data_IF_362299282473
#
_entry.id   IF_362299282473
#
_cell.length_a   1.000
_cell.length_b   1.000
_cell.length_c   1.000
_cell.angle_alpha   90.00
_cell.angle_beta   90.00
_cell.angle_gamma   90.00
#
_symmetry.space_group_name_H-M   'P 1'
#
loop_
_entity.id
_entity.type
_entity.pdbx_description
1 polymer ?
#
# COMPACT_ATOMS: atom_id res chain seq x y z
N UNK A 1 3.16 16.67 -20.69
CA UNK A 1 2.28 17.30 -21.58
C UNK A 1 3.50 18.26 -22.25
N UNK A 2 3.60 18.27 -23.35
CA UNK A 2 4.51 18.68 -24.51
C UNK A 2 3.91 20.28 -25.06
N UNK A 3 4.94 21.08 -24.73
CA UNK A 3 4.61 22.70 -25.31
C UNK A 3 5.69 23.06 -26.49
N UNK A 4 5.04 23.37 -27.74
CA UNK A 4 6.15 23.66 -28.95
C UNK A 4 6.42 24.69 -28.75
N UNK A 5 7.44 25.38 -28.67
CA UNK A 5 7.81 26.63 -28.79
C UNK A 5 8.03 27.42 -30.28
N UNK A 6 7.11 28.40 -30.32
CA UNK A 6 7.28 29.22 -31.87
C UNK A 6 8.83 29.74 -32.07
N UNK A 7 9.60 29.03 -32.90
CA UNK A 7 10.80 29.43 -33.01
C UNK A 7 11.03 30.56 -34.51
N UNK A 8 11.86 31.40 -34.68
CA UNK A 8 11.53 32.21 -35.81
C UNK A 8 11.71 31.77 -37.14
N UNK A 9 10.31 30.80 -37.48
CA UNK A 9 10.02 30.02 -38.57
C UNK A 9 9.09 30.06 -39.38
N UNK A 10 8.41 28.95 -40.16
CA UNK A 10 7.96 29.41 -40.78
C UNK A 10 6.11 29.37 -40.10
N UNK A 11 6.22 28.65 -39.25
CA UNK A 11 5.25 28.62 -38.14
C UNK A 11 4.93 30.05 -37.33
N UNK A 12 5.42 30.77 -37.28
CA UNK A 12 5.57 32.60 -36.98
C UNK A 12 4.81 33.05 -37.90
N UNK A 13 5.09 32.98 -39.24
CA UNK A 13 4.70 33.79 -40.34
C UNK A 13 3.25 33.41 -40.64
N UNK A 14 3.24 32.18 -40.55
CA UNK A 14 1.58 31.37 -40.92
C UNK A 14 0.94 31.83 -39.91
N UNK A 15 1.04 31.53 -38.75
CA UNK A 15 0.52 32.35 -37.36
C UNK A 15 0.15 34.05 -37.43
N UNK A 16 0.56 34.51 -38.05
CA UNK A 16 1.34 35.79 -37.88
C UNK A 16 -0.04 36.53 -39.15
N UNK A 17 -0.21 35.26 -40.41
CA UNK A 17 -0.67 35.26 -40.99
C UNK A 17 -2.78 35.39 -40.71
N UNK A 18 -2.93 34.65 -39.66
CA UNK A 18 -4.07 34.29 -38.71
C UNK A 18 -4.50 34.80 -37.29
N UNK A 19 -3.54 36.17 -37.49
CA UNK A 19 -3.67 37.37 -36.48
C UNK A 19 -5.08 36.97 -36.07
N UNK A 20 -6.35 37.30 -37.20
CA UNK A 20 -7.49 37.18 -36.73
C UNK A 20 -8.31 36.57 -35.62
N UNK A 21 -7.46 35.53 -35.42
CA UNK A 21 -8.04 34.51 -34.31
C UNK A 21 -7.38 34.31 -33.38
N UNK A 22 -8.54 34.34 -32.41
CA UNK A 22 -8.31 34.51 -30.97
C UNK A 22 -7.05 32.96 -30.06
N UNK A 23 -7.26 32.33 -30.80
CA UNK A 23 -5.92 31.18 -30.40
C UNK A 23 -4.53 31.16 -30.98
N UNK A 24 -4.54 31.37 -32.31
CA UNK A 24 -3.14 32.41 -32.88
C UNK A 24 -2.78 33.79 -32.28
N UNK A 25 -3.24 34.67 -31.63
CA UNK A 25 -3.03 35.88 -31.10
C UNK A 25 -2.46 35.40 -29.44
N UNK A 26 -3.27 34.17 -29.36
CA UNK A 26 -2.48 33.72 -27.39
C UNK A 26 -1.46 33.12 -27.44
N UNK A 27 -0.98 32.14 -28.50
CA UNK A 27 -0.28 31.26 -29.05
C UNK A 27 1.16 32.18 -29.74
N UNK A 28 0.86 33.40 -30.44
CA UNK A 28 1.82 33.84 -30.44
C UNK A 28 2.28 35.35 -29.51
N UNK A 29 1.47 35.62 -27.88
CA UNK A 29 1.88 36.15 -27.48
C UNK A 29 2.63 35.60 -26.26
N UNK A 30 2.62 33.85 -26.21
CA UNK A 30 2.94 33.18 -25.51
C UNK A 30 4.56 32.44 -25.35
N UNK A 31 4.53 32.75 -27.13
CA UNK A 31 5.78 31.90 -27.74
C UNK A 31 5.59 30.51 -27.82
N UNK A 32 4.54 30.05 -27.30
CA UNK A 32 4.11 28.67 -27.12
C UNK A 32 3.05 28.31 -27.99
N UNK A 33 2.99 27.11 -27.44
CA UNK A 33 1.96 26.25 -28.59
C UNK A 33 1.70 25.02 -28.04
N UNK A 34 0.49 24.55 -27.66
CA UNK A 34 0.28 23.07 -27.23
C UNK A 34 -0.01 22.34 -28.33
N UNK A 35 0.17 20.80 -28.65
CA UNK A 35 0.43 20.12 -29.73
C UNK A 35 -0.77 20.25 -29.93
N UNK A 36 -2.25 20.13 -29.19
CA UNK A 36 -3.31 19.86 -29.49
C UNK A 36 -3.94 21.11 -30.30
N UNK A 37 -3.98 22.43 -30.26
CA UNK A 37 -4.10 24.11 -30.60
C UNK A 37 -3.40 23.58 -32.04
N UNK A 38 -2.26 23.43 -32.15
CA UNK A 38 -1.61 23.65 -33.09
C UNK A 38 -2.11 22.13 -34.35
N UNK A 39 -2.89 21.32 -33.89
CA UNK A 39 -3.28 19.88 -34.48
C UNK A 39 -4.75 20.60 -35.12
N UNK A 40 -5.83 21.49 -33.87
CA UNK A 40 -6.47 21.91 -34.51
C UNK A 40 -6.56 22.90 -35.95
N UNK A 41 -5.54 23.92 -35.34
CA UNK A 41 -4.76 25.07 -36.04
C UNK A 41 -4.70 24.69 -37.99
N UNK A 42 -4.01 23.22 -37.55
CA UNK A 42 -3.48 22.72 -39.02
C UNK A 42 -4.89 21.72 -39.93
N UNK A 43 -5.75 20.99 -39.02
CA UNK A 43 -6.84 20.96 -39.59
C UNK A 43 -7.88 21.79 -40.41
N UNK A 44 -8.11 23.45 -39.67
CA UNK A 44 -9.20 24.02 -40.18
C UNK A 44 -8.28 24.65 -41.35
N UNK A 45 -6.78 24.88 -41.28
CA UNK A 45 -6.59 26.31 -42.20
C UNK A 45 -5.72 25.34 -43.29
N UNK A 46 -4.85 24.62 -43.39
CA UNK A 46 -3.56 23.93 -43.74
C UNK A 46 -3.80 22.34 -44.07
N UNK A 47 -5.21 22.39 -43.96
CA UNK A 47 -5.60 20.43 -43.81
C UNK A 47 -5.75 20.53 -45.74
N UNK A 48 -5.58 21.59 -46.93
CA UNK A 48 -5.98 21.38 -48.14
C UNK A 48 -4.99 21.85 -48.82
N UNK A 49 -3.71 22.33 -48.37
CA UNK A 49 -2.25 22.73 -49.06
C UNK A 49 -1.26 21.43 -48.98
N UNK A 50 -0.97 21.29 -50.20
CA UNK A 50 0.01 19.91 -50.56
C UNK A 50 1.58 20.18 -50.24
N UNK A 51 1.95 21.87 -49.90
CA UNK A 51 3.20 21.94 -49.87
C UNK A 51 3.70 22.07 -48.10
N UNK A 52 2.62 22.34 -47.65
CA UNK A 52 3.05 22.53 -45.54
C UNK A 52 2.68 21.36 -45.38
N UNK A 53 3.59 19.88 -45.15
CA UNK A 53 3.77 19.26 -44.10
C UNK A 53 3.90 20.04 -42.80
N UNK A 54 3.22 19.11 -42.27
CA UNK A 54 3.22 19.45 -40.65
C UNK A 54 4.59 19.14 -40.03
N UNK A 55 5.52 17.99 -40.70
CA UNK A 55 6.62 17.79 -40.47
C UNK A 55 7.50 18.62 -40.73
N UNK A 56 7.40 19.61 -41.77
CA UNK A 56 8.21 21.00 -42.06
C UNK A 56 8.17 22.00 -41.10
N UNK A 57 6.49 22.23 -40.35
CA UNK A 57 6.10 23.21 -39.35
C UNK A 57 6.81 22.55 -37.83
N UNK A 58 6.38 21.71 -37.88
CA UNK A 58 7.31 20.90 -36.29
C UNK A 58 9.11 20.93 -36.04
N UNK A 59 9.77 20.61 -37.78
CA UNK A 59 10.81 20.65 -37.74
C UNK A 59 11.60 22.32 -37.49
N UNK A 60 10.60 23.26 -37.52
CA UNK A 60 11.10 24.62 -37.37
C UNK A 60 10.77 25.20 -36.15
N UNK A 61 9.89 24.27 -35.16
CA UNK A 61 9.66 24.60 -34.05
C UNK A 61 10.49 23.81 -33.06
N UNK A 62 10.76 24.52 -31.91
CA UNK A 62 11.81 23.52 -30.51
C UNK A 62 10.80 23.30 -29.70
N UNK A 63 11.27 21.97 -29.13
CA UNK A 63 9.92 21.58 -28.45
C UNK A 63 10.32 21.68 -26.67
N UNK A 64 10.11 22.59 -26.06
CA UNK A 64 9.95 22.83 -24.73
C UNK A 64 9.59 21.79 -23.70
N UNK A 65 10.49 21.25 -22.66
CA UNK A 65 9.64 20.54 -21.59
C UNK A 65 9.05 21.37 -20.32
N UNK A 66 7.57 20.93 -20.90
CA UNK A 66 7.41 21.48 -19.37
C UNK A 66 8.55 21.01 -17.75
N UNK A 67 8.57 22.18 -17.16
CA UNK A 67 9.54 22.14 -15.85
C UNK A 67 8.47 20.79 -15.40
N UNK A 68 9.06 20.21 -14.89
CA UNK A 68 8.55 18.72 -14.17
C UNK A 68 8.70 19.83 -12.41
N UNK A 69 7.20 20.03 -12.35
CA UNK A 69 6.75 20.06 -10.73
C UNK A 69 7.43 19.69 -9.75
N UNK A 70 7.95 20.17 -9.10
CA UNK A 70 8.71 19.64 -7.64
C UNK A 70 7.87 19.43 -6.85
N UNK A 71 7.23 18.05 -6.02
CA UNK A 71 6.34 18.60 -4.56
C UNK A 71 6.64 19.38 -3.69
N UNK A 72 6.10 20.05 -3.54
CA UNK A 72 6.10 21.09 -2.40
C UNK A 72 6.61 22.36 -2.51
N UNK A 73 7.18 22.70 -3.81
CA UNK A 73 7.52 23.64 -4.43
C UNK A 73 6.27 25.19 -4.20
N UNK A 74 5.76 24.80 -4.62
CA UNK A 74 4.24 25.57 -3.99
C UNK A 74 3.78 25.91 -2.31
N UNK A 75 4.56 25.57 -1.59
CA UNK A 75 4.19 25.42 -0.15
C UNK A 75 4.49 27.06 0.54
N UNK A 76 4.17 27.71 1.44
CA UNK A 76 4.16 28.41 2.02
C UNK A 76 5.76 28.28 2.68
N UNK A 77 6.16 29.39 2.88
CA UNK A 77 7.20 29.37 3.90
C UNK A 77 7.36 28.34 5.75
N UNK A 78 6.52 29.30 6.18
CA UNK A 78 5.87 29.09 6.93
C UNK A 78 5.66 27.69 7.18
N UNK A 79 4.52 26.38 6.17
CA UNK A 79 4.61 25.44 6.15
C UNK A 79 5.69 24.78 6.17
N UNK A 80 6.76 25.09 5.06
CA UNK A 80 7.85 24.79 5.00
C UNK A 80 8.71 24.10 6.24
N UNK A 81 8.70 25.18 7.18
CA UNK A 81 9.22 25.26 8.75
C UNK A 81 9.01 24.45 9.86
N UNK A 82 7.46 23.99 9.51
CA UNK A 82 7.01 23.10 10.26
C UNK A 82 6.90 21.60 9.66
N UNK A 83 6.43 21.38 8.27
CA UNK A 83 6.96 19.72 7.79
C UNK A 83 8.56 19.94 8.45
N UNK A 84 9.47 20.80 8.47
CA UNK A 84 11.17 20.45 8.70
C UNK A 84 11.25 20.08 10.29
N UNK A 85 10.48 20.67 11.15
CA UNK A 85 10.12 20.35 12.36
C UNK A 85 9.60 18.81 12.99
N UNK A 86 8.49 18.69 11.75
CA UNK A 86 8.11 17.15 12.02
C UNK A 86 8.83 15.94 11.18
N UNK A 87 9.79 16.46 10.43
CA UNK A 87 10.79 15.37 9.90
C UNK A 87 11.84 15.40 10.68
N UNK A 88 12.17 16.05 11.61
CA UNK A 88 12.93 15.99 12.98
C UNK A 88 12.52 15.00 14.01
N UNK A 89 11.39 15.52 14.10
CA UNK A 89 10.87 14.44 15.13
C UNK A 89 10.16 13.21 14.73
N UNK A 90 10.21 13.10 13.84
CA UNK A 90 9.88 11.54 13.12
C UNK A 90 11.81 10.82 12.86
N UNK A 91 12.25 11.62 13.06
CA UNK A 91 14.02 10.80 12.84
C UNK A 91 14.08 10.56 14.31
N UNK A 92 14.10 11.40 15.57
CA UNK A 92 14.10 11.37 16.64
C UNK A 92 12.86 9.79 16.81
N UNK A 93 12.28 10.27 16.58
CA UNK A 93 11.76 8.48 17.05
C UNK A 93 12.15 7.45 16.29
N UNK A 94 12.34 7.50 15.21
CA UNK A 94 12.99 6.26 14.73
C UNK A 94 14.36 5.61 15.13
N UNK A 95 15.48 6.82 15.23
CA UNK A 95 16.42 7.03 16.24
C UNK A 95 16.37 6.01 17.59
N UNK A 96 15.68 7.05 18.33
CA UNK A 96 14.80 6.19 19.65
C UNK A 96 14.15 4.59 18.97
N UNK A 97 13.90 4.05 17.86
CA UNK A 97 13.27 3.07 18.15
C UNK A 97 14.81 1.75 17.42
N UNK A 98 15.42 2.44 17.05
CA UNK A 98 16.73 2.07 16.67
C UNK A 98 17.53 1.67 17.63
N UNK A 99 17.86 2.52 18.57
CA UNK A 99 18.44 2.74 19.99
C UNK A 99 17.59 2.01 20.43
N UNK A 100 16.32 1.15 20.94
CA UNK A 100 15.37 0.64 21.68
C UNK A 100 15.95 -1.06 21.13
N UNK A 101 16.24 -0.90 19.80
CA UNK A 101 16.43 -2.29 18.95
C UNK A 101 17.66 -2.46 19.49
N UNK A 102 18.32 -1.87 19.10
CA UNK A 102 20.13 -2.47 19.72
C UNK A 102 20.57 -2.33 21.04
N UNK A 103 19.96 -1.55 21.96
CA UNK A 103 19.96 -1.71 23.93
C UNK A 103 19.48 -3.19 23.85
N UNK A 104 18.44 -4.01 23.37
CA UNK A 104 17.83 -5.39 23.79
C UNK A 104 18.63 -6.27 23.00
N UNK A 105 20.08 -5.40 22.15
CA UNK A 105 20.79 -6.99 21.94
C UNK A 105 22.33 -6.82 22.40
N UNK A 106 22.60 -6.86 24.10
CA UNK A 106 23.98 -7.31 24.29
C UNK A 106 24.67 -8.41 23.46
N UNK A 107 25.54 -7.50 22.88
CA UNK A 107 26.30 -9.44 21.56
C UNK A 107 26.39 -10.60 22.31
N UNK A 108 25.16 -11.03 21.96
CA UNK A 108 25.31 -12.38 22.61
C UNK A 108 24.19 -13.22 22.08
N UNK A 109 23.08 -12.98 21.31
CA UNK A 109 21.72 -13.79 22.04
C UNK A 109 20.90 -13.25 20.29
N UNK A 110 21.20 -13.83 18.62
CA UNK A 110 20.26 -14.03 18.03
C UNK A 110 19.30 -15.00 18.55
N UNK A 111 17.78 -14.34 18.77
CA UNK A 111 16.66 -14.83 19.28
C UNK A 111 15.90 -14.06 20.27
N UNK A 112 15.19 -12.71 19.83
CA UNK A 112 13.33 -12.99 19.98
C UNK A 112 13.36 -11.74 19.53
N UNK A 113 12.34 -12.18 18.32
CA UNK A 113 11.51 -11.27 17.72
C UNK A 113 10.85 -10.09 19.30
N UNK A 114 10.95 -9.26 19.15
CA UNK A 114 9.45 -8.54 20.07
C UNK A 114 8.91 -8.24 19.55
N UNK A 115 7.64 -8.79 20.01
CA UNK A 115 6.64 -8.65 18.63
C UNK A 115 6.04 -7.12 18.94
N UNK A 116 5.70 -6.40 18.08
CA UNK A 116 4.69 -5.02 17.69
C UNK A 116 3.51 -5.22 18.81
N UNK A 117 3.51 -4.00 19.80
CA UNK A 117 2.01 -4.07 20.45
C UNK A 117 0.87 -4.31 19.60
N UNK A 118 0.86 -4.06 18.33
CA UNK A 118 -0.42 -4.37 17.34
C UNK A 118 -0.35 -6.13 16.87
N UNK A 119 1.03 -6.74 16.66
CA UNK A 119 1.05 -7.77 16.50
C UNK A 119 0.45 -8.89 17.73
N UNK A 120 0.41 -8.70 18.61
CA UNK A 120 0.34 -9.00 20.17
C UNK A 120 -0.93 -8.79 20.48
N UNK A 121 -2.06 -8.04 19.92
CA UNK A 121 -3.30 -7.07 20.07
C UNK A 121 -3.56 -8.22 19.21
N UNK A 122 -3.31 -8.25 17.78
CA UNK A 122 -4.07 -9.39 17.01
C UNK A 122 -3.77 -10.75 17.05
N UNK A 123 -3.28 -11.26 17.74
CA UNK A 123 -2.47 -12.51 18.05
C UNK A 123 -3.83 -12.93 19.59
N UNK A 124 -4.03 -11.97 20.03
CA UNK A 124 -4.89 -12.18 21.27
C UNK A 124 -6.05 -12.20 20.91
N UNK A 125 -6.63 -11.45 20.12
CA UNK A 125 -7.97 -11.72 19.75
C UNK A 125 -8.43 -13.00 18.71
N UNK A 126 -7.26 -13.23 18.23
CA UNK A 126 -7.59 -14.75 17.69
C UNK A 126 -7.67 -16.00 18.71
N UNK A 127 -6.44 -15.63 19.81
CA UNK A 127 -6.83 -16.58 20.53
C UNK A 127 -8.65 -16.42 21.57
N UNK A 128 -8.43 -15.38 21.75
CA UNK A 128 -10.08 -15.18 22.70
C UNK A 128 -10.84 -15.85 21.54
N UNK A 129 -10.94 -16.09 20.20
CA UNK A 129 -11.96 -16.66 19.52
C UNK A 129 -11.65 -17.96 20.00
N UNK A 130 -10.37 -18.16 19.97
CA UNK A 130 -10.15 -19.88 20.55
C UNK A 130 -11.25 -20.35 21.81
N UNK A 131 -10.97 -19.79 22.50
CA UNK A 131 -11.00 -20.10 23.94
C UNK A 131 -12.66 -19.72 23.85
N UNK A 132 -13.39 -18.89 23.07
CA UNK A 132 -14.91 -18.86 23.44
C UNK A 132 -15.43 -19.50 22.68
N UNK A 133 -14.77 -20.22 21.60
CA UNK A 133 -15.25 -21.39 20.49
C UNK A 133 -15.51 -22.83 21.62
N UNK A 134 -14.24 -23.06 22.23
CA UNK A 134 -14.39 -24.15 23.10
C UNK A 134 -15.39 -24.05 24.18
N UNK A 135 -15.13 -22.62 24.68
CA UNK A 135 -16.64 -22.17 25.78
C UNK A 135 -18.09 -22.75 25.13
N UNK A 136 -18.12 -22.44 24.15
CA UNK A 136 -19.35 -22.63 23.33
C UNK A 136 -19.65 -24.18 23.42
N UNK A 137 -18.64 -24.91 22.64
CA UNK A 137 -18.99 -26.41 22.29
C UNK A 137 -18.97 -27.29 23.81
N UNK A 138 -18.27 -26.59 24.87
CA UNK A 138 -18.42 -27.53 26.13
C UNK A 138 -19.79 -26.69 26.96
N UNK A 139 -20.56 -25.62 26.83
CA UNK A 139 -21.22 -25.32 27.06
C UNK A 139 -22.74 -26.15 26.51
N UNK A 140 -22.52 -26.23 24.93
CA UNK A 140 -23.79 -26.58 24.00
C UNK A 140 -23.85 -28.24 24.86
N UNK A 141 -22.40 -28.84 24.64
CA UNK A 141 -22.62 -30.51 24.55
C UNK A 141 -23.06 -30.34 26.44
N UNK A 142 -22.69 -29.73 27.31
CA UNK A 142 -23.34 -30.29 28.81
C UNK A 142 -24.46 -29.79 28.96
N UNK A 143 -25.47 -28.71 28.26
CA UNK A 143 -26.71 -28.56 27.99
C UNK A 143 -27.52 -29.80 26.93
N UNK A 144 -26.84 -29.82 26.00
CA UNK A 144 -27.68 -31.21 24.99
C UNK A 144 -27.79 -32.42 25.84
N UNK A 145 -26.45 -33.04 26.84
CA UNK A 145 -26.86 -33.95 26.97
C UNK A 145 -27.52 -33.98 28.68
N UNK A 146 -27.86 -32.81 29.40
CA UNK A 146 -28.87 -32.40 30.16
C UNK A 146 -30.25 -32.07 29.96
N UNK A 147 -29.99 -32.23 28.56
CA UNK A 147 -31.98 -32.14 28.00
C UNK A 147 -31.90 -33.29 27.50
N UNK A 148 -31.41 -34.42 26.89
CA UNK A 148 -31.45 -35.41 26.46
C UNK A 148 -31.98 -36.71 28.07
N UNK A 149 -31.07 -36.22 28.89
CA UNK A 149 -31.30 -37.18 29.98
C UNK A 149 -31.99 -36.50 31.14
N UNK A 150 -32.86 -35.24 30.85
CA UNK A 150 -33.74 -34.73 31.61
C UNK A 150 -35.38 -36.04 31.40
N UNK A 151 -35.07 -36.42 30.22
CA UNK A 151 -36.85 -37.70 29.60
C UNK A 151 -37.24 -38.55 30.80
N UNK A 152 -36.26 -39.12 31.34
CA UNK A 152 -36.80 -40.30 32.33
C UNK A 152 -35.44 -40.83 33.21
N UNK A 153 -34.19 -39.88 33.12
CA UNK A 153 -33.21 -40.80 33.85
C UNK A 153 -32.72 -40.49 35.28
N UNK A 154 -32.43 -40.80 36.29
CA UNK A 154 -31.84 -40.71 38.19
C UNK A 154 -31.28 -39.21 38.19
N UNK A 155 -31.16 -38.78 38.95
CA UNK A 155 -30.64 -37.09 39.09
C UNK A 155 -28.80 -37.68 39.20
N UNK A 156 -28.68 -38.84 39.79
CA UNK A 156 -27.00 -39.01 40.18
C UNK A 156 -26.48 -39.65 38.65
N UNK A 157 -26.75 -40.19 37.87
CA UNK A 157 -27.01 -40.66 36.35
C UNK A 157 -26.70 -39.63 35.65
N UNK A 158 -27.52 -38.26 36.08
CA UNK A 158 -27.50 -37.17 35.37
C UNK A 158 -26.05 -36.22 35.20
N UNK A 159 -25.73 -36.10 36.67
CA UNK A 159 -24.80 -35.35 37.04
C UNK A 159 -23.37 -35.61 36.73
N UNK A 160 -23.00 -37.40 36.87
CA UNK A 160 -22.18 -37.95 36.36
C UNK A 160 -22.00 -38.26 34.95
N UNK A 161 -22.86 -38.58 33.94
CA UNK A 161 -22.61 -38.33 32.36
C UNK A 161 -22.64 -36.68 32.09
N UNK A 162 -22.92 -35.98 32.57
CA UNK A 162 -22.66 -34.63 32.55
C UNK A 162 -21.22 -34.31 32.55
N UNK A 163 -20.62 -34.45 33.61
CA UNK A 163 -19.49 -34.24 34.15
C UNK A 163 -18.70 -35.11 33.09
N UNK A 164 -18.74 -36.17 32.97
CA UNK A 164 -18.16 -37.35 31.87
C UNK A 164 -18.04 -36.62 30.49
N UNK A 165 -19.02 -36.24 29.84
CA UNK A 165 -19.15 -36.03 28.50
C UNK A 165 -18.65 -34.38 28.61
N UNK A 166 -18.55 -33.55 29.68
CA UNK A 166 -17.64 -31.92 29.71
C UNK A 166 -16.32 -32.71 29.68
N UNK A 167 -15.78 -33.35 30.45
CA UNK A 167 -14.26 -33.96 30.45
C UNK A 167 -13.61 -34.99 29.35
N UNK A 168 -14.76 -35.13 28.31
CA UNK A 168 -14.21 -35.79 27.14
C UNK A 168 -14.32 -34.79 25.91
N UNK A 169 -15.02 -33.47 26.04
CA UNK A 169 -15.54 -32.42 25.30
C UNK A 169 -14.05 -31.97 25.25
N UNK A 170 -13.51 -31.20 26.27
CA UNK A 170 -12.58 -30.93 26.82
C UNK A 170 -11.40 -31.51 26.88
N UNK A 171 -10.67 -32.60 26.41
CA UNK A 171 -9.95 -33.35 26.37
C UNK A 171 -9.92 -33.28 24.62
N UNK A 172 -10.87 -33.59 24.30
CA UNK A 172 -10.92 -33.76 22.42
C UNK A 172 -10.56 -31.78 21.98
N UNK A 173 -11.51 -30.34 22.94
CA UNK A 173 -10.80 -29.38 22.14
C UNK A 173 -9.58 -28.69 22.41
N UNK A 174 -8.96 -29.18 23.76
CA UNK A 174 -7.76 -29.22 23.85
C UNK A 174 -6.83 -30.10 22.95
N UNK A 175 -6.97 -31.74 22.38
CA UNK A 175 -5.93 -32.24 21.61
C UNK A 175 -6.22 -31.43 20.30
N UNK A 176 -7.55 -30.94 20.07
CA UNK A 176 -7.47 -30.64 18.46
C UNK A 176 -6.33 -29.09 18.51
N UNK A 177 -6.73 -28.42 19.27
CA UNK A 177 -5.29 -27.25 19.82
C UNK A 177 -4.33 -27.52 19.14
N UNK A 178 -4.04 -28.64 20.41
CA UNK A 178 -2.38 -29.26 20.12
C UNK A 178 -2.15 -29.26 18.70
N UNK A 179 -2.82 -30.00 18.52
CA UNK A 179 -2.62 -30.48 16.73
C UNK A 179 -2.83 -29.24 16.13
N UNK A 180 -3.27 -28.31 16.07
CA UNK A 180 -3.96 -27.14 15.48
C UNK A 180 -2.60 -26.50 15.47
N UNK A 181 -1.99 -25.96 16.50
CA UNK A 181 -0.43 -25.31 16.94
C UNK A 181 0.49 -25.97 16.08
N UNK A 182 0.95 -27.04 16.58
CA UNK A 182 1.70 -27.86 15.73
C UNK A 182 1.54 -27.66 14.51
N UNK A 183 0.71 -27.83 13.76
CA UNK A 183 0.54 -27.34 12.48
C UNK A 183 0.89 -26.40 12.07
N UNK A 184 0.58 -25.33 12.55
CA UNK A 184 1.01 -24.08 12.40
C UNK A 184 2.84 -24.04 12.40
N UNK A 185 3.23 -24.47 13.53
CA UNK A 185 4.68 -24.10 13.99
C UNK A 185 5.39 -24.56 12.84
N UNK A 186 4.97 -25.67 12.25
CA UNK A 186 5.55 -26.60 11.17
C UNK A 186 5.46 -25.47 10.40
N UNK A 187 4.45 -24.93 9.48
CA UNK A 187 4.46 -24.20 8.50
C UNK A 187 5.41 -23.59 8.59
N UNK A 188 4.76 -22.47 9.72
CA UNK A 188 5.98 -21.73 10.16
C UNK A 188 7.77 -21.91 9.95
N UNK A 189 7.71 -22.88 10.68
CA UNK A 189 9.43 -23.43 10.50
C UNK A 189 9.71 -23.54 8.80
N UNK A 190 8.80 -24.19 8.03
CA UNK A 190 9.14 -24.55 6.69
C UNK A 190 9.11 -23.29 6.11
N UNK A 191 8.62 -22.00 6.45
CA UNK A 191 8.99 -20.48 5.66
C UNK A 191 10.04 -19.90 5.92
N UNK A 192 10.28 -20.00 7.56
CA UNK A 192 11.68 -19.64 7.93
C UNK A 192 12.52 -20.50 7.27
N UNK A 193 12.83 -21.53 6.96
CA UNK A 193 14.08 -22.35 6.17
C UNK A 193 14.13 -22.06 4.81
N UNK A 194 12.84 -21.40 4.19
CA UNK A 194 12.82 -20.88 2.81
C UNK A 194 13.58 -19.25 2.65
N UNK A 195 14.98 -19.58 3.35
CA UNK A 195 15.54 -17.93 3.51
C UNK A 195 15.98 -17.73 2.04
N UNK A 196 15.31 -16.25 1.45
CA UNK A 196 15.25 -15.67 0.37
C UNK A 196 16.85 -15.04 0.07
N UNK A 197 17.29 -16.16 -1.09
CA UNK A 197 18.79 -15.30 -1.69
C UNK A 197 19.00 -14.23 -2.32
N UNK A 198 18.48 -13.37 -1.56
CA UNK A 198 18.53 -11.87 -2.32
C UNK A 198 19.79 -11.61 -3.39
N UNK A 199 19.64 -11.99 -4.33
CA UNK A 199 20.74 -11.72 -5.58
C UNK A 199 21.08 -10.45 -5.32
N UNK A 200 21.77 -10.25 -4.73
CA UNK A 200 22.28 -9.03 -5.49
C UNK A 200 22.80 -8.46 -6.72
N UNK A 201 22.06 -7.88 -7.49
CA UNK A 201 22.81 -7.63 -8.90
C UNK A 201 24.17 -6.39 -8.93
N UNK A 202 24.83 -6.72 -8.30
CA UNK A 202 25.82 -5.27 -8.89
C UNK A 202 25.65 -4.94 -10.01
N UNK A 203 24.68 -4.29 -10.83
CA UNK A 203 25.08 -3.46 -11.94
C UNK A 203 26.30 -2.57 -11.93
N UNK A 204 27.53 -2.95 -12.11
CA UNK A 204 28.91 -1.93 -12.15
C UNK A 204 28.62 -1.17 -13.25
N UNK A 205 28.80 0.40 -13.63
CA UNK A 205 28.56 1.11 -14.21
C UNK A 205 30.19 1.24 -15.26
#
# INVERSE_FOLDING_TARGET
MFDIAIGHGLLRQKLEELKEDRRASVSLQQEVVSFEVLAELYEQYWGDDTNINLEKLLASSDLRFKRKRVPGEEYTEEFKAELEKLRWVQKEQEYQDMIRRDSLVPAGTLNEHDPTISEINKEIKEQVAAVFNVLLTVFGTVYAVWYVTRSGWDIHIRIILCLFSGILVLIADAAMYNVYYRKIEEARALERKKKVVKKVIKRLI
#
